data_IF_118748995354
#
_entry.id   IF_118748995354
#
_cell.length_a   1.000
_cell.length_b   1.000
_cell.length_c   1.000
_cell.angle_alpha   90.00
_cell.angle_beta   90.00
_cell.angle_gamma   90.00
#
_symmetry.space_group_name_H-M   'P 1'
#
loop_
_entity.id
_entity.type
_entity.pdbx_description
1 polymer ?
#
# COMPACT_ATOMS: atom_id res chain seq x y z
N UNK A 1 0.69 22.92 -24.66
CA UNK A 1 0.94 21.35 -25.36
C UNK A 1 0.51 20.27 -23.79
N UNK A 2 -0.31 19.47 -24.11
CA UNK A 2 -1.03 18.73 -22.64
C UNK A 2 0.19 17.57 -22.87
N UNK A 3 1.07 17.50 -21.91
CA UNK A 3 1.74 15.84 -21.81
C UNK A 3 1.08 14.78 -21.71
N UNK A 4 0.17 13.97 -22.06
CA UNK A 4 -0.11 12.78 -21.42
C UNK A 4 0.22 11.84 -20.82
N UNK A 5 -0.09 11.44 -19.53
CA UNK A 5 0.95 10.78 -18.42
C UNK A 5 -0.09 9.63 -19.27
N UNK A 6 1.06 8.23 -19.71
CA UNK A 6 0.54 7.01 -19.95
C UNK A 6 0.25 6.28 -19.65
N UNK A 7 0.13 6.13 -18.02
CA UNK A 7 -0.64 5.74 -16.74
C UNK A 7 -2.20 5.98 -16.20
N UNK A 8 -2.75 6.30 -17.27
CA UNK A 8 -4.17 6.39 -17.19
C UNK A 8 -5.14 5.63 -17.87
N UNK A 9 -5.36 4.47 -17.30
CA UNK A 9 -6.43 3.88 -17.13
C UNK A 9 -7.68 4.49 -17.19
N UNK A 10 -8.44 4.96 -18.22
CA UNK A 10 -9.82 5.71 -18.08
C UNK A 10 -11.38 5.46 -16.96
N UNK A 11 -10.45 4.43 -15.67
CA UNK A 11 -11.62 4.37 -15.01
C UNK A 11 -10.79 4.84 -13.71
N UNK A 12 -11.24 5.71 -12.78
CA UNK A 12 -10.56 6.34 -11.99
C UNK A 12 -10.79 5.50 -10.65
N UNK A 13 -10.44 4.05 -10.95
CA UNK A 13 -10.52 3.13 -9.54
C UNK A 13 -8.72 2.48 -9.44
N UNK A 14 -8.26 3.19 -8.93
CA UNK A 14 -6.66 2.28 -8.59
C UNK A 14 -6.96 1.06 -8.28
N UNK A 15 -6.31 0.18 -9.08
CA UNK A 15 -6.24 -1.01 -8.66
C UNK A 15 -4.69 -0.98 -7.78
N UNK A 16 -4.79 -1.85 -6.61
CA UNK A 16 -3.52 -2.01 -5.87
C UNK A 16 -2.53 -2.26 -7.01
N UNK A 17 -1.06 -2.47 -7.24
CA UNK A 17 -0.18 -1.77 -8.16
C UNK A 17 -0.30 -3.47 -8.26
N UNK A 18 0.03 -4.61 -7.58
CA UNK A 18 0.50 -5.89 -7.67
C UNK A 18 -0.79 -6.57 -8.80
N UNK A 19 -2.30 -6.13 -8.32
CA UNK A 19 -3.31 -6.53 -9.06
C UNK A 19 -3.38 -5.88 -10.23
N UNK A 20 -2.95 -4.69 -10.54
CA UNK A 20 -2.89 -4.24 -11.70
C UNK A 20 -1.79 -5.07 -12.80
N UNK A 21 -0.61 -5.52 -12.15
CA UNK A 21 0.37 -6.49 -12.98
C UNK A 21 -0.41 -8.03 -13.32
N UNK A 22 -0.85 -8.41 -11.96
CA UNK A 22 -2.01 -9.56 -12.31
C UNK A 22 -2.80 -9.37 -13.82
N UNK A 23 -3.63 -8.09 -13.88
CA UNK A 23 -4.40 -8.20 -15.00
C UNK A 23 -3.30 -8.04 -16.64
N UNK A 24 -2.58 -7.04 -16.20
CA UNK A 24 -1.66 -6.72 -17.56
C UNK A 24 -1.29 -8.34 -18.01
N UNK A 25 -0.57 -9.19 -16.82
CA UNK A 25 -0.11 -10.21 -17.58
C UNK A 25 -1.43 -11.12 -18.24
N UNK A 26 -2.36 -11.61 -17.62
CA UNK A 26 -3.62 -11.83 -18.57
C UNK A 26 -3.70 -11.48 -19.22
N UNK A 27 -3.83 -9.90 -19.64
CA UNK A 27 -4.00 -9.25 -21.30
C UNK A 27 -3.16 -10.07 -22.11
N UNK A 28 -1.58 -9.94 -21.66
CA UNK A 28 -0.51 -10.16 -22.95
C UNK A 28 -0.72 -11.83 -23.31
N UNK A 29 -0.60 -12.55 -22.15
CA UNK A 29 -0.79 -14.28 -22.35
C UNK A 29 -2.37 -14.48 -23.23
N UNK A 30 -3.75 -13.38 -23.34
CA UNK A 30 -4.33 -13.67 -24.17
C UNK A 30 -4.00 -13.67 -25.28
N UNK A 31 -3.26 -12.85 -25.88
CA UNK A 31 -3.19 -12.44 -27.11
C UNK A 31 -1.80 -13.34 -27.64
N UNK A 32 -1.63 -14.40 -26.56
CA UNK A 32 -0.62 -15.36 -27.19
C UNK A 32 -1.27 -16.38 -28.05
N UNK A 33 -0.55 -16.89 -28.96
CA UNK A 33 -0.72 -17.74 -30.00
C UNK A 33 -0.78 -19.68 -29.35
N UNK A 34 -1.94 -19.66 -28.30
CA UNK A 34 -2.46 -20.57 -27.45
C UNK A 34 -3.28 -21.30 -28.35
N UNK A 35 -3.05 -22.93 -28.06
CA UNK A 35 -4.02 -23.71 -28.52
C UNK A 35 -5.25 -23.72 -27.23
N UNK A 36 -6.94 -23.97 -28.53
CA UNK A 36 -8.02 -23.67 -27.75
C UNK A 36 -8.10 -24.34 -26.57
N UNK A 37 -7.81 -25.99 -26.35
CA UNK A 37 -7.25 -26.64 -25.09
C UNK A 37 -6.93 -25.80 -24.25
N UNK A 38 -5.68 -25.15 -24.24
CA UNK A 38 -4.40 -24.77 -23.31
C UNK A 38 -5.07 -23.03 -22.72
N UNK A 39 -6.16 -22.50 -23.59
CA UNK A 39 -6.87 -21.54 -22.95
C UNK A 39 -7.80 -21.07 -21.84
N UNK A 40 -8.81 -22.50 -21.94
CA UNK A 40 -9.57 -22.44 -20.79
C UNK A 40 -8.87 -22.27 -19.03
N UNK A 41 -7.51 -23.93 -19.70
CA UNK A 41 -7.14 -24.12 -18.30
C UNK A 41 -6.00 -23.07 -17.89
N UNK A 42 -5.84 -21.74 -18.71
CA UNK A 42 -4.94 -20.99 -18.18
C UNK A 42 -5.52 -19.75 -17.97
N UNK A 43 -7.39 -19.30 -18.25
CA UNK A 43 -7.70 -18.45 -17.87
C UNK A 43 -8.41 -19.34 -16.24
N UNK A 44 -8.68 -20.34 -16.08
CA UNK A 44 -9.11 -20.81 -14.57
C UNK A 44 -7.39 -20.65 -13.58
N UNK A 45 -6.52 -21.51 -14.50
CA UNK A 45 -5.20 -20.75 -13.22
C UNK A 45 -4.89 -19.00 -13.20
N UNK A 46 -5.55 -18.51 -13.87
CA UNK A 46 -4.88 -17.15 -13.52
C UNK A 46 -6.05 -16.42 -12.70
N UNK A 47 -7.25 -16.75 -12.99
CA UNK A 47 -8.21 -17.18 -12.11
C UNK A 47 -7.93 -17.12 -10.14
N UNK A 48 -7.67 -18.33 -10.26
CA UNK A 48 -7.33 -18.92 -9.02
C UNK A 48 -5.92 -18.15 -8.47
N UNK A 49 -4.81 -17.62 -9.21
CA UNK A 49 -4.14 -17.10 -9.20
C UNK A 49 -4.26 -15.57 -8.52
N UNK A 50 -5.84 -15.32 -9.12
CA UNK A 50 -5.78 -14.14 -8.87
C UNK A 50 -6.70 -13.53 -7.56
N UNK A 51 -6.96 -14.64 -7.34
CA UNK A 51 -7.35 -15.20 -5.72
C UNK A 51 -6.74 -15.29 -4.72
N UNK A 52 -5.83 -15.96 -5.00
CA UNK A 52 -4.25 -15.72 -4.34
C UNK A 52 -3.92 -14.89 -3.57
N UNK A 53 -3.45 -14.17 -4.98
CA UNK A 53 -2.53 -12.74 -5.08
C UNK A 53 -3.60 -11.26 -3.86
N UNK A 54 -4.66 -11.63 -4.46
CA UNK A 54 -5.71 -10.78 -3.51
C UNK A 54 -5.46 -10.59 -1.70
N UNK A 55 -5.55 -12.55 -1.63
CA UNK A 55 -5.17 -12.45 -0.10
C UNK A 55 -4.09 -12.13 0.23
N UNK A 56 -2.94 -12.69 -0.43
CA UNK A 56 -1.77 -12.00 -0.05
C UNK A 56 -0.90 -10.45 0.16
N UNK A 57 -2.18 -9.42 -0.90
CA UNK A 57 -1.85 -8.52 -0.83
C UNK A 57 -2.93 -7.76 0.79
N UNK A 58 -3.95 -8.14 0.71
CA UNK A 58 -4.80 -8.31 2.10
C UNK A 58 -4.18 -8.60 3.38
N UNK A 59 -3.12 -9.66 3.68
CA UNK A 59 -2.81 -9.84 4.65
C UNK A 59 -0.86 -9.10 4.56
N UNK A 60 -0.38 -9.10 3.74
CA UNK A 60 0.31 -7.82 3.81
C UNK A 60 -0.01 -6.45 4.44
N UNK A 61 -0.82 -5.79 3.50
CA UNK A 61 -1.38 -4.96 4.04
C UNK A 61 -1.65 -4.49 5.74
N UNK A 62 -2.17 -5.48 5.78
CA UNK A 62 -2.70 -5.57 7.39
C UNK A 62 -1.03 -5.61 8.23
N UNK A 63 -0.26 -6.52 7.79
CA UNK A 63 1.36 -6.71 8.10
C UNK A 63 1.80 -5.41 8.65
N UNK A 64 1.97 -4.62 7.03
CA UNK A 64 2.42 -3.48 7.18
C UNK A 64 1.75 -2.12 8.68
N UNK A 65 0.74 -2.35 8.06
CA UNK A 65 -0.18 -1.30 8.95
C UNK A 65 -0.06 -1.17 10.44
N UNK A 66 0.77 -2.68 10.80
CA UNK A 66 0.24 -3.25 12.39
C UNK A 66 2.17 -2.69 12.76
N UNK A 67 2.91 -2.72 11.84
CA UNK A 67 4.34 -2.42 11.87
C UNK A 67 4.68 -0.99 11.93
N UNK A 68 3.81 -0.14 11.42
CA UNK A 68 3.46 0.92 11.67
C UNK A 68 3.35 1.53 12.35
N UNK A 69 2.31 1.39 13.21
CA UNK A 69 1.43 1.61 14.68
C UNK A 69 2.79 1.07 15.64
N UNK A 70 3.66 -0.41 15.60
CA UNK A 70 4.75 -0.09 16.47
C UNK A 70 5.83 0.58 16.31
N UNK A 71 6.36 1.09 15.32
CA UNK A 71 6.96 2.15 15.07
C UNK A 71 6.66 3.67 15.31
N UNK A 72 5.65 3.64 15.59
CA UNK A 72 5.04 4.88 15.87
C UNK A 72 4.85 4.94 17.67
N UNK A 73 4.57 3.94 18.17
CA UNK A 73 4.60 3.79 19.63
C UNK A 73 5.70 3.66 20.37
N UNK A 74 7.27 2.90 19.20
CA UNK A 74 8.55 3.27 19.57
C UNK A 74 8.96 4.83 19.04
N UNK A 75 8.20 5.68 18.53
CA UNK A 75 9.11 6.93 18.13
C UNK A 75 7.67 8.11 19.84
N UNK A 76 6.90 7.34 19.99
CA UNK A 76 6.30 8.49 21.24
C UNK A 76 7.28 8.06 22.37
N UNK A 77 7.74 6.81 22.43
CA UNK A 77 8.50 6.53 23.62
C UNK A 77 9.59 7.56 23.88
N UNK A 78 10.19 7.86 22.29
CA UNK A 78 11.33 9.07 22.43
C UNK A 78 10.81 10.33 22.56
N UNK A 79 9.50 10.54 22.49
CA UNK A 79 9.22 11.91 22.24
C UNK A 79 8.90 12.34 23.92
N UNK A 80 8.70 11.31 24.72
CA UNK A 80 8.65 11.56 25.81
C UNK A 80 9.42 12.37 26.58
N UNK A 81 10.68 12.05 26.15
CA UNK A 81 12.24 13.83 26.58
C UNK A 81 11.47 14.71 26.44
N UNK A 82 10.60 15.17 25.75
CA UNK A 82 10.08 16.21 25.52
C UNK A 82 9.58 16.77 27.09
N UNK A 83 9.24 15.81 27.52
CA UNK A 83 8.77 16.27 29.02
C UNK A 83 9.84 16.33 30.01
N UNK A 84 10.95 15.97 29.60
CA UNK A 84 12.11 16.80 30.67
C UNK A 84 12.89 18.41 30.07
N UNK A 85 12.26 19.08 28.64
CA UNK A 85 12.74 19.68 28.54
C UNK A 85 12.16 21.38 29.08
N UNK A 86 12.97 21.81 29.67
CA UNK A 86 13.00 23.21 30.62
C UNK A 86 12.57 23.95 29.71
N UNK A 87 12.18 25.53 30.30
CA UNK A 87 12.39 26.35 29.94
C UNK A 87 13.20 27.35 29.94
N UNK A 88 14.61 26.55 30.24
CA UNK A 88 15.97 27.23 30.29
C UNK A 88 17.33 26.37 29.64
N UNK A 89 16.17 25.07 28.58
CA UNK A 89 16.99 24.28 27.91
C UNK A 89 18.12 25.44 26.90
N UNK A 90 19.66 25.03 27.24
CA UNK A 90 20.67 25.90 26.32
C UNK A 90 20.80 25.48 24.92
N UNK A 91 20.71 23.57 24.68
CA UNK A 91 21.13 22.77 23.59
C UNK A 91 19.92 23.23 22.15
N UNK A 92 20.14 23.90 21.16
CA UNK A 92 19.06 24.32 20.80
C UNK A 92 19.14 22.82 19.54
N UNK A 93 19.86 22.14 19.70
CA UNK A 93 19.93 20.92 18.60
C UNK A 93 18.86 19.75 18.78
N UNK A 94 17.96 19.84 20.22
CA UNK A 94 17.71 18.84 20.50
C UNK A 94 16.26 19.20 20.34
N UNK A 95 15.96 20.32 20.18
CA UNK A 95 14.57 20.97 18.97
C UNK A 95 13.95 20.53 18.06
N UNK A 96 15.36 20.57 17.24
CA UNK A 96 15.72 19.82 15.65
C UNK A 96 15.31 18.30 15.79
N UNK A 97 15.82 17.73 16.83
CA UNK A 97 15.74 16.24 17.05
C UNK A 97 14.35 16.00 17.13
N UNK A 98 13.39 16.88 18.41
CA UNK A 98 11.98 16.74 18.73
C UNK A 98 11.14 16.72 17.10
N UNK A 99 11.71 17.86 16.67
CA UNK A 99 11.07 18.14 15.20
C UNK A 99 11.19 16.80 13.92
N UNK A 100 12.03 16.45 13.92
CA UNK A 100 12.16 15.12 13.51
C UNK A 100 11.79 14.60 13.67
N UNK A 101 11.69 13.95 15.04
CA UNK A 101 10.93 12.69 15.35
C UNK A 101 9.18 12.97 14.96
N UNK A 102 8.91 13.98 15.34
CA UNK A 102 7.27 14.25 14.37
C UNK A 102 7.00 14.18 13.12
N UNK A 103 8.20 14.49 12.38
CA UNK A 103 7.85 14.54 10.81
C UNK A 103 7.91 13.16 10.49
N UNK A 104 9.27 12.01 11.08
CA UNK A 104 9.20 10.82 11.32
C UNK A 104 7.68 9.98 11.62
N UNK A 105 7.00 10.37 12.86
CA UNK A 105 5.71 9.76 12.84
C UNK A 105 4.72 10.05 11.79
N UNK A 106 4.76 11.22 11.70
CA UNK A 106 3.80 11.89 10.37
C UNK A 106 3.73 11.15 9.21
N UNK A 107 5.07 10.50 9.04
CA UNK A 107 5.24 10.12 7.47
C UNK A 107 5.04 8.35 7.71
N UNK A 108 5.05 7.86 9.08
CA UNK A 108 5.21 6.53 9.22
C UNK A 108 3.40 6.32 9.44
N UNK A 109 2.74 7.24 9.98
CA UNK A 109 1.21 7.36 10.23
C UNK A 109 0.21 7.24 8.44
N UNK A 110 1.29 8.35 7.66
CA UNK A 110 0.84 8.17 5.94
C UNK A 110 1.06 6.97 5.85
N UNK A 111 2.08 5.86 5.68
CA UNK A 111 2.36 5.17 5.28
C UNK A 111 1.66 3.49 6.14
N UNK A 112 1.01 3.79 6.87
CA UNK A 112 0.23 3.08 7.96
C UNK A 112 -1.57 3.58 7.09
N UNK A 113 -1.52 4.74 6.94
CA UNK A 113 -3.28 4.99 6.50
C UNK A 113 -3.26 4.73 5.08
N UNK A 114 -2.14 4.68 4.14
CA UNK A 114 -1.93 4.34 2.98
C UNK A 114 -2.30 2.63 2.77
N UNK A 115 -1.89 1.80 3.67
CA UNK A 115 -2.17 0.74 3.40
C UNK A 115 -3.71 0.03 4.47
N UNK A 116 -4.11 0.74 5.03
CA UNK A 116 -5.46 0.61 5.47
C UNK A 116 -6.33 0.99 4.36
N UNK A 117 -5.90 1.86 3.40
CA UNK A 117 -6.61 2.53 2.28
C UNK A 117 -6.53 1.22 1.41
N UNK A 118 -5.50 1.10 1.52
CA UNK A 118 -5.60 -0.43 0.16
C UNK A 118 -6.31 -1.65 0.64
N UNK A 119 -5.97 -1.61 1.51
CA UNK A 119 -7.33 -3.05 2.66
C UNK A 119 -8.51 -2.74 2.50
N UNK A 120 -9.04 -1.37 2.49
CA UNK A 120 -10.33 -0.77 2.21
C UNK A 120 -11.22 -1.14 0.44
N UNK A 121 -9.74 -0.97 -0.35
CA UNK A 121 -10.24 -1.32 -2.23
C UNK A 121 -9.82 -2.64 -2.15
N UNK A 122 -8.82 -3.26 -1.24
CA UNK A 122 -9.20 -4.92 -1.72
C UNK A 122 -10.22 -5.59 -1.00
N UNK A 123 -11.02 -5.24 -0.19
CA UNK A 123 -12.40 -5.62 0.37
C UNK A 123 -13.77 -5.36 -0.33
N UNK A 124 -13.61 -4.13 -0.89
CA UNK A 124 -14.72 -3.34 -1.26
C UNK A 124 -14.76 -4.25 -3.01
N UNK A 125 -13.47 -4.78 -3.62
CA UNK A 125 -14.15 -5.28 -4.88
C UNK A 125 -14.51 -6.56 -4.78
N UNK A 126 -15.02 -7.30 -3.71
CA UNK A 126 -16.10 -8.54 -3.80
C UNK A 126 -17.44 -8.88 -3.99
N UNK A 127 -18.37 -7.85 -3.60
CA UNK A 127 -19.40 -7.85 -3.40
C UNK A 127 -20.02 -7.26 -4.49
N UNK A 128 -19.34 -7.19 -5.87
CA UNK A 128 -20.30 -6.38 -6.97
C UNK A 128 -20.76 -7.36 -7.85
N UNK A 129 -21.03 -8.55 -7.70
CA UNK A 129 -21.15 -9.42 -8.27
C UNK A 129 -22.27 -10.43 -7.93
N UNK A 130 -23.28 -10.18 -7.51
CA UNK A 130 -24.20 -10.46 -7.42
C UNK A 130 -25.53 -10.69 -8.74
#
# INVERSE_FOLDING_TARGET
MKHADPYQNSDGSRLPIDMAIVARLTAEIREAPLDCECKPKLDETLAHFTVLERRRTIHKHLLDARHCREQIETMIYYLNDLDELGPAEQDRSVYVDIALLFDDIARIAHEGAYSMRQLSEATGRGDATT
#
